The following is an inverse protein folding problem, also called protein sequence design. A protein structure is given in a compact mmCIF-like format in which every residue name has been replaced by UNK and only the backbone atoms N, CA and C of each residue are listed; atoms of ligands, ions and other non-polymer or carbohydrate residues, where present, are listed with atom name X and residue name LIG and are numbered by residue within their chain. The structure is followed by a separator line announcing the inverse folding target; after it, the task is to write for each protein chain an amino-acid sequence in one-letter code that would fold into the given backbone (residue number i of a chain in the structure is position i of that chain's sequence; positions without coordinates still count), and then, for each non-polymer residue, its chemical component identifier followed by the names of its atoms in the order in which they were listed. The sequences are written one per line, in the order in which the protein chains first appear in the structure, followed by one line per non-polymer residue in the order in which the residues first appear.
data_IF_785607885128
#
_entry.id   IF_785607885128
#
_cell.length_a   1.000
_cell.length_b   1.000
_cell.length_c   1.000
_cell.angle_alpha   90.00
_cell.angle_beta   90.00
_cell.angle_gamma   90.00
#
_symmetry.space_group_name_H-M   'P 1'
#
loop_
_entity.id
_entity.type
_entity.pdbx_description
1 polymer ?
#
# COMPACT_ATOMS: atom_id res chain seq x y z
N UNK A 1 -30.17 -13.16 38.30
CA UNK A 1 -29.13 -12.28 37.81
C UNK A 1 -29.65 -12.78 36.09
N UNK A 2 -29.25 -12.00 35.45
CA UNK A 2 -29.48 -11.86 33.95
C UNK A 2 -28.55 -13.16 33.31
N UNK A 3 -29.16 -14.08 32.64
CA UNK A 3 -27.76 -14.63 31.76
C UNK A 3 -27.21 -14.59 31.22
N UNK A 4 -26.31 -13.88 31.08
CA UNK A 4 -25.64 -12.77 30.13
C UNK A 4 -25.02 -13.72 28.56
N UNK A 5 -25.12 -13.32 27.15
CA UNK A 5 -25.67 -14.04 26.10
C UNK A 5 -24.58 -13.80 25.26
N UNK A 6 -23.82 -14.38 24.44
CA UNK A 6 -22.93 -13.36 23.45
C UNK A 6 -21.55 -13.64 24.08
N UNK A 7 -20.83 -12.84 22.93
CA UNK A 7 -19.22 -12.56 23.43
C UNK A 7 -19.06 -11.56 24.69
N UNK A 8 -18.48 -11.78 25.65
CA UNK A 8 -18.08 -10.93 27.15
C UNK A 8 -16.77 -11.23 27.44
N UNK A 9 -16.61 -9.71 27.78
CA UNK A 9 -15.16 -9.36 28.25
C UNK A 9 -14.91 -9.72 29.77
N UNK A 10 -14.37 -10.77 30.07
CA UNK A 10 -13.63 -10.85 31.82
C UNK A 10 -12.61 -9.83 31.86
N UNK A 11 -12.91 -8.82 33.00
CA UNK A 11 -11.56 -8.51 33.69
C UNK A 11 -10.97 -9.12 35.18
N UNK A 12 -9.69 -8.88 35.33
CA UNK A 12 -9.41 -9.16 36.59
C UNK A 12 -7.75 -8.38 36.70
N UNK A 13 -8.03 -7.25 37.45
CA UNK A 13 -6.73 -6.11 38.30
C UNK A 13 -6.39 -6.52 39.53
N UNK A 14 -5.12 -6.74 39.94
CA UNK A 14 -4.95 -6.96 41.29
C UNK A 14 -3.82 -5.91 41.07
N UNK A 15 -3.72 -4.69 41.93
CA UNK A 15 -2.66 -3.65 42.49
C UNK A 15 -1.39 -4.33 43.08
N UNK A 16 -1.76 -5.42 44.16
CA UNK A 16 -0.75 -6.03 45.37
C UNK A 16 -0.14 -7.17 44.26
N UNK A 17 -0.21 -7.43 43.21
CA UNK A 17 0.69 -7.92 42.52
C UNK A 17 1.02 -7.78 41.15
N UNK A 18 0.54 -6.75 40.84
CA UNK A 18 0.49 -5.92 39.04
C UNK A 18 0.22 -6.83 38.30
N UNK A 19 -0.93 -7.38 38.27
CA UNK A 19 -1.21 -8.64 37.68
C UNK A 19 -2.74 -8.36 37.07
N UNK A 20 -2.63 -7.71 35.60
CA UNK A 20 -4.03 -7.80 34.49
C UNK A 20 -4.40 -8.88 33.59
N UNK A 21 -5.66 -9.37 34.08
CA UNK A 21 -5.92 -10.37 33.01
C UNK A 21 -7.07 -10.11 32.40
N UNK A 22 -6.80 -10.30 30.97
CA UNK A 22 -8.49 -9.93 30.06
C UNK A 22 -8.29 -11.28 29.76
N UNK A 23 -10.10 -11.55 29.37
CA UNK A 23 -10.32 -12.73 28.76
C UNK A 23 -11.67 -12.46 27.66
N UNK A 24 -11.62 -12.31 26.37
CA UNK A 24 -12.69 -11.80 25.21
C UNK A 24 -13.17 -13.62 24.63
N UNK A 25 -14.41 -13.50 24.56
CA UNK A 25 -14.96 -15.05 23.91
C UNK A 25 -16.39 -14.73 24.20
N UNK A 26 -16.59 -15.94 24.09
CA UNK A 26 -18.72 -16.78 24.10
C UNK A 26 -18.52 -16.52 25.67
N UNK A 27 -20.05 -16.42 26.28
CA UNK A 27 -20.03 -16.63 27.86
C UNK A 27 -19.48 -17.61 28.19
N UNK A 28 -19.93 -19.32 27.44
CA UNK A 28 -19.48 -20.32 28.02
C UNK A 28 -18.29 -20.79 27.80
N UNK A 29 -17.72 -20.77 27.15
CA UNK A 29 -15.52 -20.40 27.00
C UNK A 29 -15.19 -19.75 28.23
N UNK A 30 -15.87 -18.57 28.41
CA UNK A 30 -15.02 -17.69 29.26
C UNK A 30 -15.32 -17.74 30.81
N UNK A 31 -16.71 -18.75 31.15
CA UNK A 31 -16.44 -19.13 32.41
C UNK A 31 -15.84 -20.38 32.60
N UNK A 32 -15.76 -20.96 31.76
CA UNK A 32 -14.93 -22.08 31.66
C UNK A 32 -13.59 -21.89 31.73
N UNK A 33 -12.92 -20.94 31.22
CA UNK A 33 -11.35 -20.40 31.17
C UNK A 33 -11.14 -19.74 32.63
N UNK A 34 -12.27 -18.86 33.24
CA UNK A 34 -11.79 -17.97 34.47
C UNK A 34 -12.44 -19.02 35.75
N UNK A 35 -12.89 -20.30 35.50
CA UNK A 35 -13.03 -21.02 36.43
C UNK A 35 -11.77 -22.18 37.03
N UNK A 36 -11.44 -22.71 35.40
CA UNK A 36 -9.41 -23.55 35.52
C UNK A 36 -8.36 -22.25 36.23
N UNK A 37 -8.75 -20.81 35.55
CA UNK A 37 -7.82 -20.42 36.86
C UNK A 37 -7.97 -20.25 37.87
N UNK A 38 -9.06 -20.30 38.37
CA UNK A 38 -9.11 -20.16 40.04
C UNK A 38 -10.28 -18.51 40.12
N UNK A 39 -10.07 -17.83 39.13
CA UNK A 39 -10.79 -16.51 38.73
C UNK A 39 -12.50 -16.50 39.38
N UNK A 40 -12.66 -17.08 39.38
CA UNK A 40 -14.66 -17.13 39.82
C UNK A 40 -14.78 -15.86 41.01
N UNK A 41 -15.71 -15.14 40.69
CA UNK A 41 -15.94 -14.50 41.79
C UNK A 41 -14.99 -12.97 42.46
N UNK A 42 -13.48 -13.03 41.40
CA UNK A 42 -12.72 -12.12 41.93
C UNK A 42 -12.40 -10.94 40.40
N UNK A 43 -13.33 -11.03 39.44
CA UNK A 43 -13.06 -10.28 38.53
C UNK A 43 -14.20 -9.63 38.16
N UNK A 44 -14.76 -9.20 36.86
CA UNK A 44 -15.63 -8.62 36.71
C UNK A 44 -15.98 -8.84 34.72
N UNK A 45 -17.27 -9.39 34.36
CA UNK A 45 -17.64 -9.92 33.14
C UNK A 45 -18.32 -8.77 32.72
N UNK A 46 -18.40 -8.21 31.61
CA UNK A 46 -19.45 -7.16 30.82
C UNK A 46 -19.24 -7.50 29.64
N UNK A 47 -20.56 -7.07 29.09
CA UNK A 47 -21.13 -7.70 27.47
C UNK A 47 -20.00 -7.15 26.40
N UNK A 48 -19.67 -7.71 25.37
CA UNK A 48 -18.96 -7.21 24.77
C UNK A 48 -19.75 -6.74 23.38
N UNK A 49 -20.13 -4.96 23.44
CA UNK A 49 -21.21 -4.92 22.18
C UNK A 49 -21.67 -6.00 21.15
N UNK A 50 -22.53 -5.67 20.88
CA UNK A 50 -23.49 -6.86 20.24
C UNK A 50 -22.74 -6.42 19.05
N UNK A 51 -23.21 -7.41 18.39
CA UNK A 51 -22.52 -7.27 16.54
C UNK A 51 -23.38 -5.95 16.03
N UNK A 52 -22.68 -5.07 15.88
CA UNK A 52 -23.36 -4.11 14.98
C UNK A 52 -23.93 -4.31 13.89
N UNK A 53 -25.26 -4.21 13.34
CA UNK A 53 -26.14 -4.69 12.42
C UNK A 53 -25.53 -3.46 11.20
N UNK A 54 -25.01 -3.71 10.27
CA UNK A 54 -24.46 -2.43 9.30
C UNK A 54 -25.81 -1.67 8.73
N UNK A 55 -25.83 -0.69 9.62
CA UNK A 55 -27.12 0.01 9.08
C UNK A 55 -26.91 0.28 7.68
N UNK A 56 -25.83 0.38 7.26
CA UNK A 56 -25.19 1.31 5.71
C UNK A 56 -24.84 0.36 4.51
N UNK A 57 -26.19 -0.78 4.69
CA UNK A 57 -25.88 -1.87 3.55
C UNK A 57 -26.11 -1.01 1.86
N UNK A 58 -25.07 -1.44 1.00
CA UNK A 58 -25.32 -1.04 -0.46
C UNK A 58 -26.58 -1.86 -0.96
N UNK A 59 -27.46 -1.68 -1.87
CA UNK A 59 -28.44 -2.53 -2.02
C UNK A 59 -27.75 -4.21 -2.33
N UNK A 60 -26.77 -4.20 -3.22
CA UNK A 60 -26.34 -5.05 -3.50
C UNK A 60 -25.91 -6.04 -2.00
N UNK A 61 -25.11 -5.28 -1.13
CA UNK A 61 -25.33 -6.24 0.28
C UNK A 61 -26.56 -6.08 0.91
N UNK A 62 -27.31 -5.53 0.69
CA UNK A 62 -29.07 -6.06 1.63
C UNK A 62 -29.61 -7.19 0.75
N UNK A 63 -29.32 -7.52 -0.59
CA UNK A 63 -30.17 -8.11 -1.22
C UNK A 63 -29.26 -9.56 -0.98
N UNK A 64 -27.94 -9.98 -0.65
CA UNK A 64 -27.00 -10.99 -0.55
C UNK A 64 -27.49 -11.31 0.75
N UNK A 65 -27.52 -10.42 1.69
CA UNK A 65 -28.01 -10.68 2.91
C UNK A 65 -28.71 -11.63 3.28
N UNK A 66 -30.07 -11.16 2.62
CA UNK A 66 -31.37 -11.88 2.41
C UNK A 66 -31.43 -12.99 2.15
N UNK A 67 -30.46 -13.63 0.95
CA UNK A 67 -30.16 -14.75 0.51
C UNK A 67 -29.74 -15.69 1.52
N UNK A 68 -28.71 -15.30 2.52
CA UNK A 68 -28.31 -16.09 3.43
C UNK A 68 -27.09 -16.46 2.90
N UNK A 69 -26.65 -15.77 2.42
CA UNK A 69 -25.36 -16.15 1.76
C UNK A 69 -24.37 -15.00 2.28
N UNK A 70 -23.32 -15.64 3.58
CA UNK A 70 -22.89 -15.08 4.70
C UNK A 70 -21.13 -15.67 3.97
N UNK A 71 -20.88 -14.71 2.97
CA UNK A 71 -19.79 -14.94 2.32
C UNK A 71 -18.90 -13.94 3.26
N UNK A 72 -17.78 -14.47 4.31
CA UNK A 72 -16.56 -13.42 4.82
C UNK A 72 -15.92 -13.23 3.32
N UNK A 73 -15.40 -12.27 3.58
CA UNK A 73 -14.65 -11.65 2.62
C UNK A 73 -13.39 -12.35 1.74
N UNK A 74 -13.43 -13.70 2.13
CA UNK A 74 -11.88 -14.48 2.04
C UNK A 74 -13.00 -15.58 0.76
N UNK A 75 -14.13 -15.71 0.88
CA UNK A 75 -14.55 -16.94 0.00
C UNK A 75 -15.41 -17.09 -1.18
N UNK A 76 -15.27 -15.90 -2.07
CA UNK A 76 -15.47 -15.55 -3.10
C UNK A 76 -14.52 -16.18 -4.16
N UNK A 77 -15.07 -16.96 -5.36
CA UNK A 77 -14.29 -17.14 -5.87
C UNK A 77 -13.16 -16.28 -6.78
N UNK A 78 -11.74 -16.64 -6.66
CA UNK A 78 -11.00 -15.23 -7.43
C UNK A 78 -11.50 -14.74 -8.66
N UNK A 79 -12.64 -16.00 -9.67
CA UNK A 79 -12.78 -15.32 -11.13
C UNK A 79 -13.52 -14.83 -11.09
N UNK A 80 -14.38 -14.50 -10.07
CA UNK A 80 -15.74 -14.00 -10.19
C UNK A 80 -15.68 -11.90 -9.77
N UNK A 81 -15.84 -11.14 -10.25
CA UNK A 81 -15.64 -10.16 -10.62
C UNK A 81 -16.74 -9.41 -8.92
N UNK A 82 -16.15 -9.11 -8.47
CA UNK A 82 -16.86 -8.40 -7.13
C UNK A 82 -18.58 -7.38 -7.85
N UNK A 83 -19.31 -8.02 -7.36
CA UNK A 83 -20.85 -7.74 -7.58
C UNK A 83 -20.89 -6.24 -7.54
N UNK A 84 -19.79 -5.44 -7.31
CA UNK A 84 -20.08 -3.76 -6.64
C UNK A 84 -18.86 -3.24 -7.37
N UNK A 85 -18.67 -3.09 -8.31
CA UNK A 85 -17.50 -2.76 -9.11
C UNK A 85 -18.38 -1.23 -9.84
N UNK A 86 -19.20 -0.80 -9.61
CA UNK A 86 -19.71 0.31 -9.92
C UNK A 86 -20.12 0.42 -11.53
N UNK A 87 -20.84 1.16 -12.85
CA UNK A 87 -20.89 0.99 -13.75
C UNK A 87 -19.65 0.40 -15.01
N UNK A 88 -19.72 -0.08 -15.69
CA UNK A 88 -18.63 -0.35 -16.62
C UNK A 88 -18.01 0.99 -17.49
N UNK A 89 -16.81 1.33 -17.26
CA UNK A 89 -15.98 2.45 -17.46
C UNK A 89 -16.67 2.76 -18.85
N UNK A 90 -16.89 3.72 -19.62
CA UNK A 90 -17.25 4.71 -20.73
C UNK A 90 -15.77 4.89 -21.68
N UNK A 91 -14.80 4.39 -22.42
CA UNK A 91 -13.32 4.40 -22.56
C UNK A 91 -14.25 5.67 -23.98
N UNK A 92 -15.37 5.86 -23.99
CA UNK A 92 -15.55 7.16 -25.01
C UNK A 92 -15.50 8.75 -24.27
N UNK A 93 -15.12 8.68 -22.36
CA UNK A 93 -14.88 9.69 -21.85
C UNK A 93 -13.23 10.01 -21.61
N UNK A 94 -12.64 9.28 -21.98
CA UNK A 94 -11.20 9.92 -22.32
C UNK A 94 -10.53 10.47 -22.97
N UNK A 95 -9.82 11.57 -23.03
CA UNK A 95 -9.64 12.25 -23.68
C UNK A 95 -8.53 11.90 -24.67
N UNK A 96 -8.31 11.55 -26.17
CA UNK A 96 -7.55 11.02 -27.07
C UNK A 96 -6.43 12.74 -26.80
N UNK A 97 -5.24 11.95 -26.26
CA UNK A 97 -3.71 13.13 -26.23
C UNK A 97 -2.86 12.45 -26.79
N UNK A 98 -3.16 12.49 -28.05
CA UNK A 98 -2.10 12.49 -29.52
C UNK A 98 -0.86 13.13 -29.51
N UNK A 99 0.08 12.65 -28.92
CA UNK A 99 1.47 13.49 -28.93
C UNK A 99 2.41 13.04 -30.05
N UNK A 100 2.41 14.11 -30.91
CA UNK A 100 2.96 13.56 -32.89
C UNK A 100 4.75 13.21 -32.02
N UNK A 101 5.21 12.22 -32.80
CA UNK A 101 6.62 11.36 -32.61
C UNK A 101 6.85 11.88 -33.72
N UNK A 102 8.70 12.56 -33.55
CA UNK A 102 9.31 13.24 -34.37
C UNK A 102 8.84 13.97 -34.45
N UNK A 103 8.15 15.26 -34.17
CA UNK A 103 8.67 16.38 -34.30
C UNK A 103 9.67 17.28 -33.43
N UNK A 104 10.39 17.02 -32.82
CA UNK A 104 11.73 16.72 -32.08
C UNK A 104 12.94 17.32 -33.04
N UNK A 105 12.92 18.97 -33.04
CA UNK A 105 14.60 19.69 -33.68
C UNK A 105 15.41 19.98 -32.55
N UNK A 106 16.47 18.80 -32.74
CA UNK A 106 17.04 19.01 -31.13
C UNK A 106 17.87 20.45 -31.64
N UNK A 107 18.32 20.58 -32.56
CA UNK A 107 19.00 21.70 -33.43
C UNK A 107 18.56 23.13 -32.70
N UNK A 108 16.97 23.11 -33.35
CA UNK A 108 16.40 24.85 -33.20
C UNK A 108 16.23 24.73 -31.84
N UNK A 109 16.25 23.67 -30.85
CA UNK A 109 15.90 23.90 -29.52
C UNK A 109 17.14 24.21 -28.34
N UNK A 110 18.87 23.53 -28.85
CA UNK A 110 19.82 24.01 -28.68
C UNK A 110 19.55 25.64 -28.66
N UNK A 111 19.88 25.89 -30.13
CA UNK A 111 20.01 27.39 -30.59
C UNK A 111 19.37 28.33 -29.77
N UNK A 112 17.63 28.01 -29.48
CA UNK A 112 16.26 28.82 -28.34
C UNK A 112 17.73 28.89 -27.09
N UNK A 113 18.10 27.33 -26.73
CA UNK A 113 18.95 27.77 -25.29
C UNK A 113 19.99 28.47 -25.67
N UNK A 114 20.41 29.40 -26.85
CA UNK A 114 21.80 30.37 -26.58
C UNK A 114 23.02 28.60 -26.73
N UNK A 115 22.99 27.55 -27.01
CA UNK A 115 24.18 26.89 -26.61
C UNK A 115 24.17 26.77 -28.79
N UNK A 116 25.67 27.14 -28.56
CA UNK A 116 26.57 26.83 -30.04
C UNK A 116 26.69 25.45 -30.10
N UNK A 117 25.83 24.17 -31.66
CA UNK A 117 26.25 23.19 -31.62
C UNK A 117 27.77 22.56 -31.62
N UNK A 118 28.39 21.69 -31.05
CA UNK A 118 29.71 21.37 -31.33
C UNK A 118 30.02 21.30 -32.63
N UNK A 119 31.00 22.48 -32.99
CA UNK A 119 32.11 22.71 -34.10
C UNK A 119 33.22 21.73 -34.22
N UNK A 120 33.46 20.77 -35.27
CA UNK A 120 34.67 20.32 -35.29
C UNK A 120 36.12 21.62 -35.21
N UNK A 121 36.76 22.19 -35.08
CA UNK A 121 37.91 22.89 -34.96
C UNK A 121 38.11 22.87 -36.33
N UNK A 122 38.84 24.27 -37.05
CA UNK A 122 39.86 24.01 -38.37
C UNK A 122 41.00 23.45 -38.22
N UNK A 123 41.73 23.70 -38.89
CA UNK A 123 42.85 22.81 -38.83
C UNK A 123 43.58 23.76 -38.15
N UNK A 124 43.73 25.17 -38.65
CA UNK A 124 44.73 26.13 -37.75
C UNK A 124 44.39 26.57 -36.36
N UNK A 125 43.13 26.06 -36.10
CA UNK A 125 42.67 26.09 -34.64
C UNK A 125 43.16 25.06 -33.93
N UNK A 126 43.63 23.86 -34.59
CA UNK A 126 44.01 22.42 -33.74
C UNK A 126 45.23 22.88 -34.11
N UNK A 127 46.58 23.66 -34.91
CA UNK A 127 47.51 23.37 -34.57
C UNK A 127 47.95 24.74 -33.13
N UNK A 128 46.93 25.46 -33.10
CA UNK A 128 46.84 26.49 -32.08
C UNK A 128 46.36 25.61 -30.57
N UNK A 129 45.75 24.89 -30.85
CA UNK A 129 45.54 23.78 -29.64
C UNK A 129 46.63 23.41 -29.05
N UNK A 130 47.08 22.77 -30.27
CA UNK A 130 48.06 21.66 -30.06
C UNK A 130 49.82 22.52 -29.83
N UNK A 131 49.76 23.55 -29.88
CA UNK A 131 50.97 24.20 -29.63
C UNK A 131 51.29 25.00 -27.96
N UNK A 132 49.53 25.14 -27.75
CA UNK A 132 49.36 25.33 -26.63
C UNK A 132 49.61 24.65 -25.55
N UNK A 133 49.84 23.27 -26.23
CA UNK A 133 49.75 21.78 -25.25
C UNK A 133 51.31 21.63 -24.73
N UNK A 134 51.67 20.98 -23.77
CA UNK A 134 52.77 20.59 -23.03
C UNK A 134 53.39 19.29 -24.27
N UNK A 135 54.72 19.53 -24.87
CA UNK A 135 55.22 18.16 -25.61
C UNK A 135 54.51 16.49 -24.81
N UNK A 136 54.12 15.66 -25.80
CA UNK A 136 54.33 14.54 -25.01
C UNK A 136 55.22 14.05 -24.35
N UNK A 137 55.45 13.67 -22.65
CA UNK A 137 56.78 12.97 -22.39
C UNK A 137 57.19 11.71 -22.67
N UNK A 138 58.62 11.38 -23.03
CA UNK A 138 58.50 10.01 -23.59
C UNK A 138 58.05 8.79 -22.45
N UNK A 139 57.31 7.84 -22.90
CA UNK A 139 57.20 6.71 -22.17
C UNK A 139 57.61 6.40 -21.26
N UNK A 140 57.84 6.44 -19.89
CA UNK A 140 58.91 6.14 -18.65
C UNK A 140 58.96 4.97 -18.40
N UNK A 141 57.96 3.90 -19.17
CA UNK A 141 57.31 2.59 -18.17
C UNK A 141 57.27 1.49 -19.81
N UNK A 142 57.93 0.25 -19.34
CA UNK A 142 57.72 -0.79 -19.90
C UNK A 142 56.40 -1.26 -19.29
N UNK A 143 55.26 -1.07 -19.64
CA UNK A 143 54.25 -1.68 -19.02
C UNK A 143 53.29 -1.85 -20.42
N UNK A 144 53.63 -1.87 -21.68
CA UNK A 144 52.86 -2.23 -22.67
C UNK A 144 51.87 -3.47 -22.16
N UNK A 145 50.86 -3.17 -22.15
CA UNK A 145 49.46 -4.23 -22.14
C UNK A 145 48.84 -3.59 -23.06
#
# INVERSE_FOLDING_TARGET
MSKLRGNVRYRFRSDDHDVNIVIEGDVDWVINHVDKLGLAGVGWTMPIGTQVKPTGLSKVSKERQKSGMNIEMEEAPADEKPADMGPTPDPSRIPVVRRPIGQLDLGAKIAEVGLEPPAQPDTIELMEILDDMEPPQPVQGVTSV
#
